data_IF_788153750022
#
_entry.id   IF_788153750022
#
_cell.length_a   1.000
_cell.length_b   1.000
_cell.length_c   1.000
_cell.angle_alpha   90.00
_cell.angle_beta   90.00
_cell.angle_gamma   90.00
#
_symmetry.space_group_name_H-M   'P 1'
#
loop_
_entity.id
_entity.type
_entity.pdbx_description
1 polymer ?
#
# COMPACT_ATOMS: atom_id res chain seq x y z
N UNK A 1 -62.64 -0.17 13.80
CA UNK A 1 -62.10 1.16 13.36
C UNK A 1 -61.52 1.70 14.50
N UNK A 2 -60.32 1.29 14.70
CA UNK A 2 -59.57 2.52 15.61
C UNK A 2 -57.66 2.15 15.21
N UNK A 3 -57.17 3.34 14.15
CA UNK A 3 -56.29 3.07 13.36
C UNK A 3 -54.97 3.45 14.16
N UNK A 4 -54.32 3.21 14.37
CA UNK A 4 -52.88 3.48 15.33
C UNK A 4 -51.89 4.27 14.28
N UNK A 5 -51.95 5.56 14.42
CA UNK A 5 -50.80 5.83 13.77
C UNK A 5 -49.44 6.34 14.08
N UNK A 6 -48.58 5.57 13.72
CA UNK A 6 -47.45 5.44 14.26
C UNK A 6 -46.59 6.47 13.63
N UNK A 7 -46.16 7.93 14.39
CA UNK A 7 -45.40 8.33 14.14
C UNK A 7 -43.99 8.76 14.21
N UNK A 8 -43.91 8.08 13.21
CA UNK A 8 -42.17 7.94 13.14
C UNK A 8 -41.61 9.66 12.81
N UNK A 9 -41.25 10.12 14.15
CA UNK A 9 -39.95 11.31 13.73
C UNK A 9 -38.52 10.48 13.69
N UNK A 10 -38.55 10.52 12.53
CA UNK A 10 -37.42 10.07 11.46
C UNK A 10 -36.69 11.72 11.56
N UNK A 11 -35.70 12.37 12.90
CA UNK A 11 -35.24 13.27 12.54
C UNK A 11 -33.60 12.85 12.50
N UNK A 12 -33.73 12.58 11.39
CA UNK A 12 -31.96 12.29 10.26
C UNK A 12 -31.05 13.04 10.34
N UNK A 13 -30.07 13.91 11.46
CA UNK A 13 -29.10 14.32 12.05
C UNK A 13 -28.01 13.64 10.99
N UNK A 14 -28.00 13.70 9.63
CA UNK A 14 -26.83 12.90 9.49
C UNK A 14 -25.64 13.61 9.98
N UNK A 15 -25.13 13.49 10.98
CA UNK A 15 -23.79 14.43 11.17
C UNK A 15 -22.44 13.49 10.22
N UNK A 16 -22.33 14.07 8.92
CA UNK A 16 -21.27 14.10 7.85
C UNK A 16 -19.83 14.11 8.77
N UNK A 17 -19.34 12.79 8.61
CA UNK A 17 -17.49 13.04 8.81
C UNK A 17 -16.84 13.86 8.01
N UNK A 18 -16.15 14.99 8.93
CA UNK A 18 -15.40 15.96 8.46
C UNK A 18 -14.13 14.94 7.70
N UNK A 19 -14.27 14.97 6.66
CA UNK A 19 -12.66 14.43 5.69
C UNK A 19 -11.48 15.13 5.63
N UNK A 20 -11.47 16.32 5.74
CA UNK A 20 -10.45 17.47 5.34
C UNK A 20 -10.88 18.83 5.95
N UNK A 21 -9.83 18.96 6.88
CA UNK A 21 -9.77 20.33 7.35
C UNK A 21 -8.71 21.08 6.26
N UNK A 22 -8.87 22.18 5.88
CA UNK A 22 -8.59 23.10 4.88
C UNK A 22 -8.41 24.62 5.72
N UNK A 23 -7.02 25.24 5.68
CA UNK A 23 -6.93 26.52 5.40
C UNK A 23 -7.57 27.69 4.89
N UNK A 24 -7.57 28.65 5.16
CA UNK A 24 -7.98 29.83 3.81
C UNK A 24 -7.22 30.15 3.03
N UNK A 25 -5.93 29.68 2.97
CA UNK A 25 -4.89 30.36 2.49
C UNK A 25 -4.78 28.82 0.93
N UNK A 26 -5.43 28.14 1.52
CA UNK A 26 -5.59 26.66 0.86
C UNK A 26 -5.92 26.41 -0.07
N UNK A 27 -7.78 27.71 -0.12
CA UNK A 27 -8.61 28.21 -1.14
C UNK A 27 -8.30 28.79 -2.04
N UNK A 28 -7.52 29.77 -1.61
CA UNK A 28 -7.33 31.17 -2.31
C UNK A 28 -6.61 30.68 -3.29
N UNK A 29 -5.53 29.44 -2.99
CA UNK A 29 -4.56 29.26 -3.78
C UNK A 29 -4.65 27.75 -4.95
N UNK A 30 -6.13 27.50 -4.48
CA UNK A 30 -6.45 26.03 -5.51
C UNK A 30 -6.72 26.00 -6.84
N UNK A 31 -7.13 27.20 -7.41
CA UNK A 31 -6.76 26.93 -8.77
C UNK A 31 -4.98 27.40 -9.59
N UNK A 32 -4.47 28.05 -8.82
CA UNK A 32 -3.06 27.68 -8.78
C UNK A 32 -2.51 26.33 -8.66
N UNK A 33 -2.56 25.35 -7.70
CA UNK A 33 -2.27 24.43 -7.60
C UNK A 33 -2.98 23.35 -8.92
N UNK A 34 -4.25 23.38 -9.30
CA UNK A 34 -4.65 22.52 -9.89
C UNK A 34 -4.05 22.82 -11.32
N UNK A 35 -2.86 24.26 -11.82
CA UNK A 35 -2.83 24.69 -12.83
C UNK A 35 -1.24 24.18 -13.39
N UNK A 36 -0.61 23.73 -11.89
CA UNK A 36 0.64 23.28 -11.28
C UNK A 36 0.80 21.86 -11.67
N UNK A 37 -0.15 21.70 -11.53
CA UNK A 37 -1.01 19.95 -10.76
C UNK A 37 -0.68 19.44 -13.05
N UNK A 38 -1.48 20.55 -13.26
CA UNK A 38 -2.28 20.29 -14.97
C UNK A 38 -0.69 19.95 -15.90
N UNK A 39 0.02 21.33 -15.71
CA UNK A 39 1.70 21.38 -16.16
C UNK A 39 2.37 20.28 -15.66
N UNK A 40 2.10 19.76 -14.74
CA UNK A 40 3.62 18.58 -14.54
C UNK A 40 2.67 17.40 -14.95
N UNK A 41 1.19 16.98 -14.91
CA UNK A 41 0.81 15.84 -15.30
C UNK A 41 1.00 15.80 -17.22
N UNK A 42 0.73 17.13 -17.74
CA UNK A 42 1.38 17.42 -19.35
C UNK A 42 2.57 16.92 -19.48
N UNK A 43 3.94 17.56 -18.92
CA UNK A 43 5.25 17.41 -19.05
C UNK A 43 5.39 15.58 -18.70
N UNK A 44 5.27 14.67 -17.75
CA UNK A 44 4.95 13.63 -18.14
C UNK A 44 4.10 12.78 -18.76
N UNK A 45 3.14 13.31 -19.66
CA UNK A 45 2.75 12.53 -20.37
C UNK A 45 3.90 12.76 -21.74
N UNK A 46 4.17 13.79 -22.05
CA UNK A 46 5.24 13.79 -23.21
C UNK A 46 6.47 12.65 -22.86
N UNK A 47 6.66 12.88 -21.39
CA UNK A 47 8.30 11.89 -21.31
C UNK A 47 7.21 10.40 -21.53
N UNK A 48 6.44 9.96 -21.53
CA UNK A 48 6.09 8.87 -21.10
C UNK A 48 5.42 8.69 -23.22
N UNK A 49 5.11 9.62 -23.57
CA UNK A 49 5.31 9.58 -24.90
C UNK A 49 6.61 9.29 -25.75
N UNK A 50 7.52 9.78 -25.33
CA UNK A 50 9.01 9.96 -25.67
C UNK A 50 9.55 8.48 -25.08
N UNK A 51 9.68 8.32 -23.92
CA UNK A 51 10.32 6.96 -23.63
C UNK A 51 9.62 5.72 -23.51
N UNK A 52 8.13 5.74 -23.60
CA UNK A 52 7.64 4.62 -23.35
C UNK A 52 7.23 4.39 -22.06
N UNK A 53 6.03 4.03 -21.49
CA UNK A 53 5.58 3.41 -20.43
C UNK A 53 6.25 2.76 -19.14
N UNK A 54 6.85 1.99 -20.06
CA UNK A 54 7.89 0.98 -18.69
C UNK A 54 8.93 1.62 -18.56
N UNK A 55 9.63 3.10 -18.55
CA UNK A 55 10.39 4.00 -18.49
C UNK A 55 9.59 4.76 -17.71
N UNK A 56 8.61 5.13 -17.49
CA UNK A 56 7.98 6.11 -16.62
C UNK A 56 7.98 5.67 -15.14
N UNK A 57 8.59 6.00 -14.35
CA UNK A 57 8.24 5.04 -12.79
C UNK A 57 7.54 6.20 -11.73
N UNK A 58 6.27 6.10 -11.07
CA UNK A 58 6.19 6.54 -9.95
C UNK A 58 6.63 5.89 -8.57
N UNK A 59 7.43 6.51 -7.49
CA UNK A 59 6.90 5.92 -5.93
C UNK A 59 6.68 7.26 -4.90
N UNK A 60 6.42 6.76 -4.32
CA UNK A 60 5.70 7.52 -2.96
C UNK A 60 6.48 6.43 -1.58
N UNK A 61 6.23 6.90 -0.35
CA UNK A 61 6.47 6.58 1.12
C UNK A 61 4.87 6.26 1.26
N UNK A 62 4.64 5.10 2.15
CA UNK A 62 3.48 4.83 3.16
C UNK A 62 3.40 4.53 4.33
N UNK A 63 3.44 5.36 5.28
CA UNK A 63 3.21 4.60 6.65
C UNK A 63 2.22 3.81 6.79
N UNK A 64 2.26 2.79 7.89
CA UNK A 64 1.44 1.68 8.03
C UNK A 64 1.57 1.55 9.45
N UNK A 65 0.18 1.94 10.54
CA UNK A 65 0.41 0.89 11.74
C UNK A 65 0.37 -0.16 12.02
N UNK A 66 1.59 -0.70 12.81
CA UNK A 66 1.41 -2.37 13.29
C UNK A 66 0.31 -2.67 13.40
N UNK A 67 -0.79 -1.94 14.26
CA UNK A 67 -2.36 -2.13 14.62
C UNK A 67 -2.85 -1.09 13.86
N UNK A 68 -3.95 -2.02 12.79
CA UNK A 68 -5.24 -0.66 12.89
C UNK A 68 -6.41 -1.26 12.85
N UNK A 69 -6.94 -0.16 13.60
CA UNK A 69 -8.20 -0.61 14.51
C UNK A 69 -9.73 0.54 13.29
N UNK A 70 -10.69 0.04 13.26
CA UNK A 70 -11.84 0.45 13.27
C UNK A 70 -11.59 2.34 13.82
N UNK A 71 -11.94 3.06 13.10
CA UNK A 71 -12.48 4.21 14.39
C UNK A 71 -13.97 4.38 14.60
N UNK A 72 -14.57 2.84 14.58
CA UNK A 72 -16.01 3.30 14.65
C UNK A 72 -16.57 1.86 15.48
N UNK A 73 -17.48 1.93 16.27
CA UNK A 73 -17.45 0.24 17.15
C UNK A 73 -18.79 0.44 16.90
N UNK A 74 -19.57 -0.48 17.25
CA UNK A 74 -20.73 -0.85 17.85
C UNK A 74 -21.25 -0.55 19.30
N UNK A 75 -21.54 0.99 19.78
CA UNK A 75 -21.39 0.69 21.05
C UNK A 75 -22.55 1.89 21.21
N UNK A 76 -23.26 2.24 22.23
CA UNK A 76 -24.21 2.73 22.86
C UNK A 76 -23.99 4.09 22.40
N UNK A 77 -25.25 4.83 22.13
CA UNK A 77 -25.20 6.32 21.57
C UNK A 77 -25.02 7.18 22.72
N UNK A 78 -23.65 8.01 22.88
CA UNK A 78 -23.94 8.56 24.16
C UNK A 78 -22.87 8.04 25.42
N UNK A 79 -22.28 6.92 25.08
CA UNK A 79 -21.42 5.95 25.99
C UNK A 79 -19.85 7.03 25.82
N UNK A 80 -19.40 7.30 27.16
CA UNK A 80 -18.40 7.94 26.95
C UNK A 80 -17.18 7.52 27.02
N UNK A 81 -16.80 6.17 27.51
CA UNK A 81 -15.60 5.73 27.17
C UNK A 81 -16.10 4.00 26.43
N UNK A 82 -15.36 3.89 25.45
CA UNK A 82 -15.82 2.50 24.79
C UNK A 82 -13.94 1.67 24.36
N UNK A 83 -14.41 0.33 24.88
CA UNK A 83 -13.33 -0.56 25.10
C UNK A 83 -13.09 -1.08 23.75
N UNK A 84 -11.55 -1.26 23.26
CA UNK A 84 -11.74 -2.22 22.13
C UNK A 84 -10.73 -3.14 22.62
N UNK A 85 -10.91 -4.51 22.27
CA UNK A 85 -9.98 -5.34 22.11
C UNK A 85 -8.74 -4.80 21.21
N UNK A 86 -7.49 -4.88 21.78
CA UNK A 86 -6.24 -4.63 21.10
C UNK A 86 -5.07 -5.66 21.02
N UNK A 87 -4.33 -6.27 20.69
CA UNK A 87 -3.34 -7.14 20.58
C UNK A 87 -1.97 -6.76 21.04
N UNK A 88 -1.88 -5.45 20.85
CA UNK A 88 -0.72 -4.52 21.54
C UNK A 88 -0.81 -3.21 21.28
N UNK A 89 -0.74 -2.18 22.63
CA UNK A 89 -0.64 -0.86 22.60
C UNK A 89 0.29 -0.72 21.99
N UNK A 90 1.42 -0.79 22.08
CA UNK A 90 2.74 -0.39 21.22
C UNK A 90 2.23 -0.79 19.58
N UNK A 91 1.73 -1.76 19.48
CA UNK A 91 1.76 -1.83 17.54
C UNK A 91 0.41 -0.41 17.17
N UNK A 92 -0.22 -0.09 18.30
CA UNK A 92 -1.11 1.20 17.88
C UNK A 92 -0.38 2.88 17.31
N UNK A 93 0.70 2.94 18.14
CA UNK A 93 1.24 4.17 18.54
C UNK A 93 2.48 3.92 17.42
N UNK A 94 3.23 2.86 16.71
CA UNK A 94 4.21 2.50 15.92
C UNK A 94 4.16 2.42 14.70
N UNK A 95 4.96 2.55 13.56
CA UNK A 95 4.58 2.73 12.14
C UNK A 95 5.67 1.87 11.75
N UNK A 96 5.25 1.54 10.67
CA UNK A 96 6.49 1.21 9.65
C UNK A 96 5.94 1.67 8.22
N UNK A 97 7.11 1.96 7.49
CA UNK A 97 7.08 2.51 5.75
C UNK A 97 7.19 1.44 5.08
N UNK A 98 6.86 1.78 3.90
CA UNK A 98 7.15 0.78 2.69
C UNK A 98 6.96 1.96 1.38
N UNK A 99 7.55 2.06 0.19
CA UNK A 99 8.23 2.38 -0.73
C UNK A 99 8.06 1.75 -2.13
N UNK A 100 6.96 1.19 -2.83
CA UNK A 100 6.64 0.82 -4.10
C UNK A 100 7.29 1.60 -4.70
N UNK A 101 7.35 0.42 -6.05
CA UNK A 101 7.70 1.54 -7.39
C UNK A 101 6.71 1.03 -8.38
N UNK A 102 6.01 1.82 -8.77
CA UNK A 102 5.34 1.49 -10.46
C UNK A 102 5.36 1.86 -11.41
N UNK A 103 5.41 1.65 -12.52
CA UNK A 103 5.15 1.83 -13.85
C UNK A 103 4.62 2.45 -14.38
N UNK A 104 4.56 3.41 -15.39
CA UNK A 104 3.42 4.13 -16.18
C UNK A 104 2.74 2.85 -16.90
N UNK A 105 3.73 2.03 -17.42
CA UNK A 105 2.78 0.61 -17.78
C UNK A 105 2.59 -0.87 -17.10
N UNK A 106 2.13 0.12 -16.00
CA UNK A 106 1.02 -1.16 -14.64
C UNK A 106 1.86 -2.08 -13.99
N UNK A 107 3.33 -1.77 -14.09
CA UNK A 107 3.94 -2.77 -13.80
C UNK A 107 4.70 -2.40 -12.17
N UNK A 108 4.37 -3.29 -11.24
CA UNK A 108 4.81 -2.86 -9.78
C UNK A 108 6.05 -3.88 -9.87
N UNK A 109 7.23 -3.09 -9.80
CA UNK A 109 8.42 -3.14 -9.55
C UNK A 109 8.79 -3.84 -7.76
N UNK A 110 9.58 -5.13 -8.14
CA UNK A 110 10.70 -5.76 -7.20
C UNK A 110 12.15 -5.45 -7.00
N UNK A 111 13.05 -5.28 -5.62
CA UNK A 111 12.07 -5.77 -4.73
C UNK A 111 11.16 -4.09 -3.92
N UNK A 112 10.44 -4.39 -2.92
CA UNK A 112 9.82 -3.43 -1.81
C UNK A 112 10.47 -3.02 -0.62
N UNK A 113 10.97 -2.20 -0.79
CA UNK A 113 11.53 -1.05 0.42
C UNK A 113 10.74 -0.75 1.58
N UNK A 114 11.02 -1.45 2.93
CA UNK A 114 10.37 -1.44 4.02
C UNK A 114 11.30 -0.88 4.94
N UNK A 115 10.70 -0.28 5.88
CA UNK A 115 11.28 0.78 6.89
C UNK A 115 11.06 0.35 8.52
N UNK A 116 11.70 -0.55 8.66
CA UNK A 116 11.28 -0.73 10.37
C UNK A 116 11.49 0.52 11.70
N UNK A 117 10.64 0.93 12.48
CA UNK A 117 10.99 1.65 14.22
C UNK A 117 12.08 0.72 14.62
N UNK A 118 13.37 1.10 14.86
CA UNK A 118 14.20 0.25 16.14
C UNK A 118 14.66 1.77 17.00
N UNK A 119 14.50 1.15 18.13
CA UNK A 119 14.93 2.11 19.06
C UNK A 119 16.18 3.08 18.92
N UNK A 120 17.42 2.17 18.69
CA UNK A 120 18.72 3.26 18.29
C UNK A 120 18.65 3.53 16.90
N UNK A 121 17.96 2.96 16.24
CA UNK A 121 17.85 3.38 14.80
C UNK A 121 18.46 2.08 13.74
N UNK A 122 19.06 1.02 14.83
CA UNK A 122 19.36 -0.44 14.06
C UNK A 122 19.18 -1.57 14.65
N UNK A 123 19.36 -2.29 13.45
CA UNK A 123 18.83 -4.04 14.20
C UNK A 123 20.13 -4.16 15.03
N UNK A 124 19.67 -4.85 16.24
CA UNK A 124 20.20 -5.92 17.42
C UNK A 124 21.18 -6.81 16.79
N UNK A 125 21.88 -7.28 17.00
CA UNK A 125 22.80 -8.40 16.42
C UNK A 125 21.66 -10.03 16.25
N UNK A 126 20.63 -10.11 17.42
CA UNK A 126 19.62 -11.25 17.33
C UNK A 126 18.75 -11.16 16.44
N UNK A 127 18.32 -9.88 16.46
CA UNK A 127 17.71 -9.43 15.48
C UNK A 127 17.95 -9.57 13.58
N UNK A 128 19.40 -9.17 13.35
CA UNK A 128 19.91 -8.88 12.19
C UNK A 128 20.11 -10.80 11.51
N UNK A 129 20.60 -11.53 12.73
CA UNK A 129 20.24 -12.68 12.41
C UNK A 129 18.84 -13.61 11.84
N UNK A 130 17.80 -13.19 12.88
CA UNK A 130 16.69 -13.94 12.78
C UNK A 130 15.33 -13.19 11.95
N UNK A 131 15.77 -12.00 11.23
CA UNK A 131 14.77 -11.50 10.71
C UNK A 131 14.52 -11.85 9.09
N UNK A 132 13.20 -11.78 8.98
CA UNK A 132 12.63 -12.42 7.49
C UNK A 132 13.49 -11.77 6.52
N UNK A 133 13.56 -12.43 5.49
CA UNK A 133 14.11 -12.29 4.18
C UNK A 133 13.50 -13.10 3.35
N UNK A 134 13.27 -12.41 2.45
CA UNK A 134 12.50 -12.65 0.73
C UNK A 134 12.94 -11.62 -0.08
N UNK A 135 13.32 -12.49 -1.29
CA UNK A 135 14.22 -11.64 -2.72
C UNK A 135 13.08 -10.40 -3.25
N UNK A 136 11.99 -10.19 -2.73
CA UNK A 136 10.90 -9.19 -3.14
C UNK A 136 10.96 -8.34 -2.24
N UNK A 137 11.37 -7.99 -1.04
CA UNK A 137 11.60 -6.93 0.04
C UNK A 137 12.95 -7.00 0.54
N UNK A 138 13.61 -5.34 0.70
CA UNK A 138 14.80 -4.39 1.15
C UNK A 138 14.01 -4.32 2.62
N UNK A 139 14.61 -4.69 3.80
CA UNK A 139 14.13 -4.56 5.29
C UNK A 139 15.31 -3.22 5.64
N UNK A 140 15.16 -2.32 6.31
CA UNK A 140 15.77 -1.26 6.95
C UNK A 140 15.71 -1.09 8.27
N UNK A 141 16.33 -1.17 9.19
CA UNK A 141 16.01 -0.13 10.60
C UNK A 141 16.05 1.88 10.64
N UNK A 142 15.23 1.78 10.92
CA UNK A 142 15.58 3.59 11.76
C UNK A 142 14.77 4.00 12.44
N UNK A 143 15.14 4.93 12.98
CA UNK A 143 14.96 5.60 14.83
C UNK A 143 12.86 5.46 14.61
N UNK A 144 12.37 5.89 13.86
CA UNK A 144 11.25 6.46 13.34
C UNK A 144 10.56 5.41 12.81
N UNK A 145 10.94 4.68 12.02
CA UNK A 145 10.14 3.65 11.36
C UNK A 145 9.56 4.58 9.97
N UNK A 146 10.30 5.96 9.80
CA UNK A 146 9.89 6.99 8.83
C UNK A 146 10.96 6.82 7.76
N UNK A 147 10.74 6.73 6.18
CA UNK A 147 12.11 7.55 5.56
C UNK A 147 12.54 8.77 5.58
N UNK A 148 13.82 8.82 6.40
CA UNK A 148 14.82 9.87 6.18
C UNK A 148 15.54 10.41 4.79
N UNK A 149 15.64 11.52 4.27
CA UNK A 149 16.40 11.41 3.10
C UNK A 149 17.63 10.93 2.80
N UNK A 150 18.36 10.19 4.23
CA UNK A 150 19.64 8.81 3.77
C UNK A 150 18.86 8.09 3.40
N UNK A 151 17.87 7.62 4.07
CA UNK A 151 17.02 6.05 3.55
C UNK A 151 16.35 6.44 2.67
N UNK A 152 16.00 7.77 2.17
CA UNK A 152 15.17 7.93 0.58
C UNK A 152 16.77 7.81 -0.78
N UNK A 153 18.28 8.14 -0.36
CA UNK A 153 19.20 7.93 -1.12
C UNK A 153 19.27 6.53 -1.31
N UNK A 154 19.82 5.53 0.08
CA UNK A 154 19.98 4.52 -0.32
C UNK A 154 18.74 3.85 -0.90
N UNK A 155 17.29 3.93 -0.65
CA UNK A 155 16.31 3.36 -1.90
C UNK A 155 16.31 3.68 -3.04
N UNK A 156 17.25 5.49 -3.62
CA UNK A 156 17.19 5.15 -4.93
C UNK A 156 18.62 4.68 -5.11
N UNK A 157 19.05 4.44 -4.94
CA UNK A 157 21.06 3.85 -5.13
C UNK A 157 20.45 2.28 -5.17
N UNK A 158 19.85 1.83 -4.20
CA UNK A 158 20.04 0.33 -3.80
C UNK A 158 18.82 -0.44 -4.57
N UNK A 159 17.71 0.09 -4.83
CA UNK A 159 16.65 -0.03 -5.15
C UNK A 159 15.65 0.17 -6.33
N UNK A 160 16.22 1.87 -6.88
CA UNK A 160 15.38 2.11 -7.87
C UNK A 160 16.01 1.81 -9.16
N UNK A 161 17.89 2.13 -9.11
CA UNK A 161 18.95 2.31 -9.86
C UNK A 161 18.90 0.60 -10.80
N UNK A 162 18.90 -0.01 -9.76
CA UNK A 162 18.79 -1.35 -10.20
C UNK A 162 18.31 -2.07 -10.69
N UNK A 163 16.59 -1.81 -10.63
CA UNK A 163 15.37 -2.33 -11.57
C UNK A 163 15.04 -1.33 -12.76
N UNK A 164 15.18 -0.32 -13.01
CA UNK A 164 15.15 0.56 -14.24
C UNK A 164 15.82 0.56 -15.68
N UNK A 165 15.52 0.36 -16.88
CA UNK A 165 16.31 0.58 -17.53
C UNK A 165 17.35 2.28 -17.78
N UNK A 166 18.09 2.03 -18.72
CA UNK A 166 19.25 2.53 -18.83
C UNK A 166 18.81 4.48 -19.19
N UNK A 167 17.42 4.29 -19.75
CA UNK A 167 17.03 5.44 -20.17
C UNK A 167 15.48 6.28 -19.64
N UNK A 168 15.18 6.56 -17.77
CA UNK A 168 14.37 6.50 -17.62
C UNK A 168 13.91 7.86 -16.67
N UNK A 169 12.48 7.96 -15.77
CA UNK A 169 11.84 8.82 -15.97
C UNK A 169 11.12 8.84 -14.12
N UNK A 170 11.46 9.81 -13.38
CA UNK A 170 11.24 9.08 -11.90
C UNK A 170 10.03 10.59 -11.25
N UNK A 171 8.84 10.01 -11.12
CA UNK A 171 7.90 10.91 -10.33
C UNK A 171 7.96 10.10 -8.91
N UNK A 172 8.14 11.85 -8.10
CA UNK A 172 8.78 11.66 -6.47
C UNK A 172 7.74 12.97 -5.64
N UNK A 173 7.24 12.34 -4.81
CA UNK A 173 7.22 13.66 -3.56
C UNK A 173 8.44 13.93 -3.15
N UNK A 174 9.63 13.46 -2.94
CA UNK A 174 10.54 14.13 -2.71
C UNK A 174 11.66 14.87 -3.76
N UNK A 175 12.27 16.13 -2.96
CA UNK A 175 13.02 17.01 -3.52
C UNK A 175 14.10 15.80 -4.69
N UNK A 176 14.53 16.29 -6.17
CA UNK A 176 15.61 15.98 -6.49
C UNK A 176 16.91 16.21 -6.01
N UNK A 177 16.81 17.14 -5.13
CA UNK A 177 18.59 18.02 -4.60
C UNK A 177 19.05 17.03 -3.92
N UNK A 178 18.27 15.61 -3.10
CA UNK A 178 18.77 14.78 -2.50
C UNK A 178 19.47 13.71 -3.14
N UNK A 179 19.54 13.37 -4.29
CA UNK A 179 19.75 12.26 -5.14
C UNK A 179 21.02 13.07 -6.28
N UNK A 180 21.26 14.44 -5.86
CA UNK A 180 21.88 14.86 -7.51
C UNK A 180 23.68 14.02 -6.86
N UNK A 181 23.96 13.79 -5.83
CA UNK A 181 25.41 13.24 -5.23
C UNK A 181 25.64 11.35 -5.57
N UNK A 182 24.49 10.97 -6.40
CA UNK A 182 24.74 9.24 -6.28
C UNK A 182 24.78 9.14 -8.10
N UNK A 183 25.80 8.11 -7.87
CA UNK A 183 26.45 7.64 -8.84
C UNK A 183 24.90 6.66 -9.49
N UNK A 184 24.92 7.18 -10.98
CA UNK A 184 23.48 6.62 -12.12
C UNK A 184 24.06 5.55 -12.30
N UNK A 185 25.64 4.97 -12.40
CA UNK A 185 26.19 3.40 -12.72
C UNK A 185 25.80 3.64 -14.38
N UNK A 186 25.95 4.63 -15.40
CA UNK A 186 25.70 4.80 -16.54
C UNK A 186 24.11 5.16 -17.67
N UNK A 187 23.26 5.18 -15.97
CA UNK A 187 22.01 5.58 -16.51
C UNK A 187 21.89 6.71 -16.73
N UNK A 188 20.83 7.03 -17.31
CA UNK A 188 20.10 8.52 -17.32
C UNK A 188 18.86 8.61 -16.95
N UNK A 189 18.55 9.59 -15.69
CA UNK A 189 17.51 8.96 -14.94
C UNK A 189 17.04 10.43 -14.43
N UNK A 190 15.89 10.98 -15.03
CA UNK A 190 15.19 12.33 -15.21
C UNK A 190 14.47 12.26 -13.69
N UNK A 191 14.89 12.95 -12.39
CA UNK A 191 13.76 13.09 -11.49
C UNK A 191 12.50 14.25 -11.69
N UNK A 192 11.62 14.16 -11.48
CA UNK A 192 10.24 14.88 -11.40
C UNK A 192 9.97 14.90 -10.18
N UNK A 193 10.12 15.99 -9.61
CA UNK A 193 9.38 16.32 -7.71
C UNK A 193 8.11 16.81 -7.98
N UNK A 194 7.24 15.83 -7.94
CA UNK A 194 5.83 16.29 -7.37
C UNK A 194 5.35 17.61 -6.97
N UNK A 195 4.62 18.69 -7.50
CA UNK A 195 4.42 19.94 -6.90
C UNK A 195 3.59 19.67 -5.22
N UNK A 196 4.00 20.63 -4.48
CA UNK A 196 3.73 20.44 -2.78
C UNK A 196 2.28 20.98 -3.21
N UNK A 197 1.21 20.38 -1.98
CA UNK A 197 -0.10 20.42 -2.09
C UNK A 197 -0.64 19.63 -2.89
N UNK A 198 -0.14 19.17 -4.25
CA UNK A 198 -0.89 18.47 -5.63
C UNK A 198 -0.62 16.61 -5.33
N UNK A 199 -0.25 16.53 -4.18
CA UNK A 199 -0.38 14.71 -3.81
C UNK A 199 -1.80 13.98 -4.13
N UNK A 200 -3.07 14.46 -3.00
CA UNK A 200 -4.24 14.24 -3.85
C UNK A 200 -4.85 14.56 -4.61
N UNK A 201 -3.52 14.96 -5.85
CA UNK A 201 -4.23 15.33 -7.06
C UNK A 201 -4.18 14.30 -8.23
N UNK A 202 -2.86 14.29 -8.35
CA UNK A 202 -1.80 13.56 -9.42
C UNK A 202 -0.76 11.99 -9.06
N UNK A 203 -0.33 12.10 -7.75
CA UNK A 203 0.11 11.13 -7.22
C UNK A 203 -0.57 9.49 -7.38
N UNK A 204 -0.19 8.85 -8.65
CA UNK A 204 -0.92 7.85 -8.11
C UNK A 204 -1.26 6.78 -7.00
N UNK A 205 -0.01 6.69 -6.62
CA UNK A 205 0.32 6.17 -5.38
C UNK A 205 -0.51 6.10 -4.42
N UNK A 206 -0.80 7.63 -3.68
CA UNK A 206 -1.40 8.08 -3.18
C UNK A 206 -2.85 8.44 -3.71
N UNK A 207 -3.27 8.70 -4.57
CA UNK A 207 -4.48 8.89 -5.36
C UNK A 207 -5.49 7.79 -4.94
N UNK A 208 -5.15 6.63 -5.64
CA UNK A 208 -4.95 5.12 -5.32
C UNK A 208 -4.68 4.23 -4.83
N UNK A 209 -3.01 4.13 -5.57
CA UNK A 209 -2.49 2.23 -5.18
C UNK A 209 -2.48 1.99 -4.14
N UNK A 210 -2.39 2.90 -2.59
CA UNK A 210 -2.04 2.60 -1.68
C UNK A 210 -3.28 1.95 -0.68
N UNK A 211 -4.12 2.54 -1.26
CA UNK A 211 -5.82 2.17 -0.90
C UNK A 211 -6.20 0.82 -0.91
N UNK A 212 -6.24 0.23 -1.99
CA UNK A 212 -6.28 -1.01 -1.99
C UNK A 212 -5.07 -2.24 -1.36
N UNK A 213 -3.94 -1.86 -1.72
CA UNK A 213 -3.27 -2.25 -0.57
C UNK A 213 -3.59 -1.81 1.35
N UNK A 214 -3.66 -1.11 1.75
CA UNK A 214 -3.94 -0.83 3.29
C UNK A 214 -5.44 -1.80 3.36
N UNK A 215 -6.52 -1.85 2.12
CA UNK A 215 -7.91 -2.69 2.41
C UNK A 215 -7.19 -4.41 2.53
N UNK A 216 -6.41 -4.31 1.23
CA UNK A 216 -5.65 -5.92 1.58
C UNK A 216 -4.98 -6.77 2.74
N UNK A 217 -4.31 -5.61 3.45
CA UNK A 217 -3.74 -5.51 5.04
C UNK A 217 -4.63 -5.78 6.01
N UNK A 218 -5.98 -4.67 5.88
CA UNK A 218 -7.11 -4.79 6.79
C UNK A 218 -7.56 -6.24 7.27
N UNK A 219 -8.45 -6.47 5.46
CA UNK A 219 -8.76 -7.70 5.51
C UNK A 219 -7.95 -8.78 5.90
N UNK A 220 -6.95 -8.84 5.59
CA UNK A 220 -6.32 -10.11 6.35
C UNK A 220 -6.28 -10.57 7.84
N UNK A 221 -5.98 -9.08 8.88
CA UNK A 221 -5.73 -8.71 9.56
C UNK A 221 -7.13 -9.11 10.25
N UNK A 222 -8.47 -8.89 9.54
CA UNK A 222 -9.85 -9.13 10.29
C UNK A 222 -9.46 -10.36 10.19
N UNK A 223 -9.65 -11.17 9.24
CA UNK A 223 -9.94 -12.67 8.53
C UNK A 223 -9.05 -13.61 10.55
N UNK A 224 -7.83 -13.41 10.77
CA UNK A 224 -7.09 -13.42 11.74
C UNK A 224 -7.90 -13.47 12.81
N UNK A 225 -8.55 -12.23 13.13
CA UNK A 225 -9.24 -12.05 14.40
C UNK A 225 -10.65 -13.01 14.39
N UNK A 226 -11.33 -12.89 13.03
CA UNK A 226 -12.54 -13.21 12.88
C UNK A 226 -12.78 -14.86 13.17
N UNK A 227 -11.51 -15.76 12.56
CA UNK A 227 -11.13 -17.04 13.03
C UNK A 227 -10.18 -17.52 14.44
N UNK A 228 -10.05 -16.39 14.96
CA UNK A 228 -9.38 -17.03 16.12
C UNK A 228 -8.13 -17.42 16.21
N UNK A 229 -7.18 -17.21 15.23
CA UNK A 229 -6.34 -17.61 14.39
C UNK A 229 -4.77 -16.83 15.79
N UNK A 230 -3.89 -18.36 16.40
CA UNK A 230 -3.30 -17.53 16.71
C UNK A 230 -1.98 -17.74 16.45
N UNK A 231 -1.60 -16.39 15.99
CA UNK A 231 -0.67 -15.02 15.42
C UNK A 231 -0.59 -13.90 15.61
N UNK A 232 0.55 -13.65 15.83
CA UNK A 232 0.60 -11.69 16.26
C UNK A 232 1.12 -11.50 15.01
N UNK A 233 0.20 -11.03 14.10
CA UNK A 233 0.90 -10.14 12.73
C UNK A 233 1.40 -8.78 13.19
N UNK A 234 1.80 -8.50 14.13
CA UNK A 234 2.33 -7.21 14.73
C UNK A 234 3.40 -7.07 15.24
N UNK A 235 4.51 -8.67 15.21
CA UNK A 235 5.49 -8.75 14.99
C UNK A 235 6.37 -9.24 14.33
N UNK A 236 7.69 -8.35 14.29
CA UNK A 236 8.32 -7.95 13.30
C UNK A 236 8.80 -8.83 11.75
N UNK A 237 8.27 -10.29 12.12
CA UNK A 237 8.50 -11.04 10.99
C UNK A 237 7.05 -11.32 10.40
N UNK A 238 6.68 -11.24 11.20
CA UNK A 238 5.18 -11.39 10.75
C UNK A 238 4.19 -9.94 9.44
N UNK A 239 4.95 -9.14 10.59
CA UNK A 239 5.09 -7.83 9.34
C UNK A 239 5.53 -7.39 7.87
N UNK A 240 6.75 -8.54 8.05
CA UNK A 240 7.71 -8.58 6.92
C UNK A 240 7.04 -9.20 5.87
N UNK A 241 7.07 -10.62 6.44
CA UNK A 241 6.21 -11.83 5.80
C UNK A 241 4.66 -11.28 4.96
N UNK A 242 3.93 -10.44 5.70
CA UNK A 242 2.70 -10.38 4.82
C UNK A 242 2.62 -9.35 4.00
N UNK A 243 3.91 -8.00 3.97
CA UNK A 243 3.90 -7.10 3.06
C UNK A 243 4.96 -7.82 2.00
N UNK A 244 5.48 -8.31 2.17
CA UNK A 244 6.11 -9.61 1.00
C UNK A 244 5.02 -10.18 0.69
N UNK A 245 4.29 -11.40 0.84
CA UNK A 245 2.93 -11.68 0.54
C UNK A 245 2.14 -10.31 -0.47
N UNK A 246 1.53 -9.46 0.59
CA UNK A 246 1.12 -8.51 -0.52
C UNK A 246 1.53 -7.99 -1.73
N UNK A 247 2.69 -7.83 -1.41
CA UNK A 247 3.71 -7.17 -2.65
C UNK A 247 3.67 -8.54 -3.83
N UNK A 248 4.08 -9.47 -3.62
CA UNK A 248 3.98 -10.58 -4.24
C UNK A 248 2.37 -10.64 -4.99
N UNK A 249 1.61 -10.81 -4.22
CA UNK A 249 -0.21 -10.65 -5.07
C UNK A 249 -0.39 -9.66 -6.17
N UNK A 250 0.16 -8.50 -5.35
CA UNK A 250 0.02 -7.30 -6.01
C UNK A 250 0.73 -7.55 -7.53
N UNK A 251 1.83 -7.73 -7.60
CA UNK A 251 3.00 -7.85 -8.42
C UNK A 251 1.67 -9.00 -9.40
N UNK A 252 0.90 -9.12 -9.33
CA UNK A 252 0.48 -10.65 -10.29
C UNK A 252 -0.40 -9.95 -11.81
N UNK A 253 -0.30 -10.27 -13.12
CA UNK A 253 -0.78 -9.78 -14.12
C UNK A 253 -2.44 -9.40 -13.58
N UNK A 254 -3.13 -9.80 -12.93
CA UNK A 254 -4.28 -10.09 -12.35
C UNK A 254 -4.56 -8.42 -11.95
N UNK A 255 -3.66 -7.35 -11.53
CA UNK A 255 -3.86 -6.24 -10.84
C UNK A 255 -3.08 -5.58 -11.64
N UNK A 256 -2.83 -5.50 -12.43
CA UNK A 256 -2.25 -4.62 -13.57
C UNK A 256 -3.03 -3.27 -13.96
N UNK A 257 -4.19 -3.81 -14.41
CA UNK A 257 -5.48 -2.82 -14.61
C UNK A 257 -6.01 -1.68 -13.04
N UNK A 258 -5.62 -2.33 -12.04
CA UNK A 258 -5.68 -1.49 -10.66
C UNK A 258 -4.79 -0.68 -10.78
N UNK A 259 -3.46 -0.47 -10.59
CA UNK A 259 -2.59 0.03 -11.44
C UNK A 259 -2.23 1.11 -12.41
N UNK A 260 -2.74 0.64 -13.59
CA UNK A 260 -3.34 1.38 -14.31
C UNK A 260 -4.68 2.87 -13.83
N UNK A 261 -5.18 1.96 -13.17
CA UNK A 261 -6.64 2.78 -12.85
C UNK A 261 -5.56 4.32 -12.07
N UNK A 262 -5.27 3.72 -11.23
CA UNK A 262 -4.14 4.82 -10.34
C UNK A 262 -3.88 6.12 -11.04
N UNK A 263 -2.77 5.53 -12.33
CA UNK A 263 -2.30 6.82 -13.15
C UNK A 263 -3.40 7.07 -14.17
N UNK A 264 -4.29 6.56 -14.16
CA UNK A 264 -5.25 7.55 -15.09
C UNK A 264 -6.23 8.03 -14.18
N UNK A 265 -6.44 7.76 -12.95
CA UNK A 265 -7.14 8.70 -12.18
C UNK A 265 -6.08 10.15 -11.89
N UNK A 266 -5.17 9.68 -12.06
CA UNK A 266 -4.11 10.86 -11.49
C UNK A 266 -4.04 11.87 -13.02
N UNK A 267 -4.26 11.08 -14.18
CA UNK A 267 -4.01 12.36 -15.10
C UNK A 267 -3.66 11.87 -16.04
N UNK A 268 -2.85 11.25 -16.01
CA UNK A 268 -1.41 10.65 -16.91
C UNK A 268 -1.37 9.69 -18.12
N UNK A 269 -2.65 8.82 -18.08
CA UNK A 269 -3.12 8.03 -18.70
C UNK A 269 -5.15 8.97 -18.93
N UNK A 270 -4.97 9.29 -20.35
CA UNK A 270 -6.14 9.68 -20.73
C UNK A 270 -7.32 8.61 -20.96
N UNK A 271 -7.32 7.57 -21.60
CA UNK A 271 -8.14 6.02 -21.49
C UNK A 271 -7.97 5.52 -20.15
N UNK A 272 -9.30 5.22 -19.80
CA UNK A 272 -10.04 4.54 -18.39
C UNK A 272 -9.98 3.31 -18.48
N UNK A 273 -9.10 2.81 -17.75
CA UNK A 273 -9.01 1.36 -17.61
C UNK A 273 -10.37 0.39 -17.72
N UNK A 274 -10.60 -0.68 -18.48
CA UNK A 274 -11.98 -1.62 -17.90
C UNK A 274 -12.08 -1.97 -16.26
N UNK A 275 -13.50 -2.19 -16.09
CA UNK A 275 -13.49 -2.00 -14.91
C UNK A 275 -12.95 -3.50 -14.49
N UNK A 276 -12.12 -3.40 -13.13
CA UNK A 276 -11.09 -5.02 -12.73
C UNK A 276 -12.29 -5.39 -11.43
N UNK A 277 -11.45 -6.50 -10.52
CA UNK A 277 -11.68 -6.55 -9.44
C UNK A 277 -10.65 -6.15 -8.55
N UNK A 278 -10.89 -5.55 -7.62
CA UNK A 278 -10.10 -5.27 -6.37
C UNK A 278 -9.13 -6.23 -5.81
N UNK A 279 -8.10 -6.46 -5.28
CA UNK A 279 -7.26 -7.16 -4.70
C UNK A 279 -8.02 -8.23 -3.91
N UNK A 280 -9.02 -7.23 -3.15
CA UNK A 280 -9.81 -8.04 -1.63
C UNK A 280 -11.26 -8.22 -2.36
N UNK A 281 -11.33 -7.88 -3.39
CA UNK A 281 -12.40 -8.55 -3.57
C UNK A 281 -12.09 -9.64 -4.67
N UNK A 282 -11.13 -9.83 -4.96
CA UNK A 282 -10.32 -11.25 -6.02
C UNK A 282 -10.19 -12.53 -5.11
N UNK A 283 -9.03 -11.88 -3.83
CA UNK A 283 -8.55 -12.68 -3.07
C UNK A 283 -9.15 -13.41 -2.11
N UNK A 284 -10.81 -12.65 -1.83
CA UNK A 284 -11.31 -12.85 -0.24
C UNK A 284 -12.60 -13.04 -0.53
N UNK A 285 -13.23 -12.39 -1.94
CA UNK A 285 -14.64 -13.26 -2.12
C UNK A 285 -15.22 -14.27 -2.76
N UNK A 286 -15.99 -14.93 -1.92
CA UNK A 286 -16.68 -16.14 -2.86
C UNK A 286 -15.28 -17.13 -2.75
N UNK A 287 -14.58 -17.47 -1.46
CA UNK A 287 -13.43 -18.42 -1.29
C UNK A 287 -14.41 -19.74 -1.49
N UNK A 288 -13.58 -21.06 -2.35
CA UNK A 288 -14.21 -21.84 -1.58
C UNK A 288 -13.64 -22.21 -0.36
N UNK A 289 -14.44 -23.37 -0.08
CA UNK A 289 -14.89 -24.15 1.21
C UNK A 289 -13.38 -25.27 1.51
N UNK A 290 -12.69 -25.38 1.09
CA UNK A 290 -11.67 -26.38 0.97
C UNK A 290 -10.24 -25.87 0.12
N UNK A 291 -9.00 -25.60 1.28
CA UNK A 291 -7.94 -25.39 0.68
C UNK A 291 -7.22 -26.80 -0.48
N UNK A 292 -6.73 -25.91 -1.56
CA UNK A 292 -5.74 -27.32 -2.19
C UNK A 292 -5.22 -27.91 -1.73
N UNK A 293 -4.45 -27.49 -0.97
CA UNK A 293 -3.25 -28.44 0.07
C UNK A 293 -3.71 -29.46 1.36
N UNK A 294 -4.64 -28.97 1.95
CA UNK A 294 -4.93 -29.47 3.11
C UNK A 294 -6.71 -29.53 3.24
N UNK A 295 -7.14 -30.16 3.93
CA UNK A 295 -8.44 -30.06 4.37
C UNK A 295 -9.10 -29.39 5.06
N UNK A 296 -8.17 -28.24 5.51
CA UNK A 296 -8.52 -26.85 5.90
C UNK A 296 -9.48 -26.12 5.42
N UNK A 297 -10.34 -24.77 5.63
CA UNK A 297 -11.03 -23.79 5.09
C UNK A 297 -10.23 -22.99 4.00
N UNK A 298 -10.56 -22.91 3.23
CA UNK A 298 -9.92 -21.62 2.32
C UNK A 298 -9.84 -20.30 2.83
N UNK A 299 -8.88 -19.14 3.17
CA UNK A 299 -9.59 -17.90 3.85
C UNK A 299 -8.89 -16.88 2.60
N UNK A 300 -8.15 -17.51 1.21
CA UNK A 300 -7.82 -16.55 0.67
C UNK A 300 -7.79 -17.41 -1.11
N UNK A 301 -7.71 -16.35 -2.28
CA UNK A 301 -7.66 -17.43 -3.40
C UNK A 301 -6.19 -16.05 -3.95
N UNK A 302 -5.69 -17.39 -4.07
CA UNK A 302 -4.23 -16.44 -4.74
C UNK A 302 -4.38 -15.86 -6.43
N UNK A 303 -3.35 -14.49 -6.54
CA UNK A 303 -3.97 -14.06 -7.53
C UNK A 303 -3.15 -14.45 -8.53
N UNK A 304 -2.07 -15.59 -8.45
CA UNK A 304 -1.81 -16.05 -9.51
C UNK A 304 -2.28 -16.99 -10.08
N UNK A 305 -1.97 -18.47 -9.20
CA UNK A 305 -2.32 -19.86 -9.55
C UNK A 305 -4.02 -19.95 -9.39
N UNK A 306 -4.86 -19.01 -8.92
CA UNK A 306 -5.75 -18.95 -8.54
C UNK A 306 -6.69 -20.00 -7.79
N UNK A 307 -5.23 -20.78 -6.73
CA UNK A 307 -6.06 -21.68 -6.20
C UNK A 307 -6.49 -21.22 -4.56
N UNK A 308 -7.61 -21.81 -4.38
CA UNK A 308 -7.61 -21.87 -3.00
C UNK A 308 -7.15 -21.81 -1.84
N UNK A 309 -6.96 -21.11 -0.86
CA UNK A 309 -5.29 -21.67 0.04
C UNK A 309 -6.20 -21.32 1.46
N UNK A 310 -5.47 -22.03 2.75
CA UNK A 310 -6.04 -21.55 3.90
C UNK A 310 -4.88 -20.73 4.59
N UNK A 311 -5.21 -20.41 5.53
CA UNK A 311 -4.11 -19.57 6.38
C UNK A 311 -3.01 -19.68 6.42
N UNK A 312 -2.44 -21.08 6.93
CA UNK A 312 -1.51 -21.97 7.20
C UNK A 312 -0.42 -21.73 5.57
N UNK A 313 -1.07 -22.57 5.01
CA UNK A 313 -1.05 -22.70 3.41
C UNK A 313 -0.12 -21.46 2.50
N UNK A 314 -0.96 -20.10 3.49
CA UNK A 314 -1.14 -18.97 2.58
C UNK A 314 0.58 -18.09 3.55
N UNK A 315 0.32 -18.38 4.92
CA UNK A 315 1.03 -17.12 5.78
C UNK A 315 2.25 -18.14 6.16
N UNK A 316 2.21 -18.86 6.49
CA UNK A 316 2.29 -20.15 7.24
C UNK A 316 3.07 -19.76 8.97
N UNK A 317 1.97 -19.23 10.01
CA UNK A 317 1.96 -18.17 10.92
C UNK A 317 3.99 -19.00 11.64
N UNK A 318 4.12 -20.44 11.66
CA UNK A 318 5.17 -21.27 12.49
C UNK A 318 6.39 -20.85 12.38
N UNK A 319 6.54 -20.42 10.34
CA UNK A 319 8.12 -20.59 9.99
C UNK A 319 8.78 -21.57 9.79
N UNK A 320 7.73 -22.78 9.50
CA UNK A 320 8.13 -24.01 9.39
C UNK A 320 8.34 -24.23 7.67
N UNK A 321 7.53 -23.33 6.60
CA UNK A 321 7.41 -23.17 5.57
C UNK A 321 7.36 -22.30 4.73
N UNK A 322 7.62 -22.12 3.64
CA UNK A 322 7.88 -21.03 3.01
C UNK A 322 6.65 -20.89 2.72
N UNK A 323 6.14 -19.36 2.82
CA UNK A 323 4.98 -18.88 2.19
C UNK A 323 4.53 -19.25 0.59
N UNK A 324 3.54 -19.08 0.41
CA UNK A 324 2.80 -19.15 -0.88
C UNK A 324 3.46 -17.89 -1.23
N UNK A 325 4.80 -18.44 -2.25
CA UNK A 325 5.00 -17.01 -2.82
C UNK A 325 5.10 -17.84 -4.53
N UNK A 326 3.43 -17.45 -5.11
CA UNK A 326 3.44 -17.99 -6.23
C UNK A 326 3.75 -16.91 -7.59
N UNK A 327 4.50 -17.74 -8.72
CA UNK A 327 4.32 -17.20 -9.69
C UNK A 327 3.68 -17.61 -11.07
N UNK A 328 3.01 -18.08 -11.38
CA UNK A 328 2.81 -19.36 -12.04
C UNK A 328 0.91 -18.42 -12.76
N UNK A 329 1.19 -17.28 -13.22
CA UNK A 329 -0.10 -16.84 -13.60
C UNK A 329 -1.16 -17.50 -14.29
N UNK A 330 -2.22 -18.05 -14.00
CA UNK A 330 -3.15 -18.51 -14.32
C UNK A 330 -4.21 -17.80 -14.50
N UNK A 331 -4.87 -17.53 -15.85
CA UNK A 331 -6.13 -16.48 -16.87
C UNK A 331 -7.33 -16.45 -15.55
#
# INVERSE_FOLDING_TARGET
>A
MFMVYTVSLCVSNAFTKINRFTIQTLLSKKDDLVQEANQFVSKIREQISLLGADNVYNSNQSGFNYESHAGRTLSFKGTAKVECLTQSKNSLTHSYTIQPIVSASELLKSPLFIVLQETDGQFGPVVKINIYKAENIVVVPSKSGKLSSDLAVQWYKDIYLPVVDKQSVLCLGQTKKNFDNVCLEGKDVNIFTIPAGTTGMIQPLHVYGFRPWKNFLKHFSDLVILYSLDVNLHARNNVLKLQSLIHNQFSSARFVKMFKYAWYKSGYIQEKPPKCKTPVRYCFENCDTSCKYCKDNALNRCAWCTHYICFTHFFDPSNQSVPHYCKDYKK
#
